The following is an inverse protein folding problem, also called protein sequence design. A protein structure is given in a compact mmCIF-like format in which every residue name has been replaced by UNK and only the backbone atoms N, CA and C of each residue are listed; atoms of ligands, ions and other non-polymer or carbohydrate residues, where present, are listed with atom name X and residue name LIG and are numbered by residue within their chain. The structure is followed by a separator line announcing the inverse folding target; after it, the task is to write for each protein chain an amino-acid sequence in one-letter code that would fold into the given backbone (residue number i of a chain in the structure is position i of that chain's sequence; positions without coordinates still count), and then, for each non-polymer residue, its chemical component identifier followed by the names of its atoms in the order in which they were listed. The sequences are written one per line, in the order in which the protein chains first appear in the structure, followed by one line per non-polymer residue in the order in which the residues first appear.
data_IF_255420333444
#
_entry.id   IF_255420333444
#
_cell.length_a   1.000
_cell.length_b   1.000
_cell.length_c   1.000
_cell.angle_alpha   90.00
_cell.angle_beta   90.00
_cell.angle_gamma   90.00
#
_symmetry.space_group_name_H-M   'P 1'
#
loop_
_entity.id
_entity.type
_entity.pdbx_description
1 polymer ?
#
# COMPACT_ATOMS: atom_id res chain seq x y z
N UNK A 1 -5.29 22.60 38.47
CA UNK A 1 -5.81 20.95 38.29
C UNK A 1 -5.40 20.98 37.13
N UNK A 2 -3.68 21.07 36.19
CA UNK A 2 -3.87 20.49 34.83
C UNK A 2 -4.11 19.37 34.44
N UNK A 3 -5.82 19.23 34.64
CA UNK A 3 -6.09 17.39 33.43
C UNK A 3 -5.38 17.35 32.59
N UNK A 4 -4.58 16.39 32.41
CA UNK A 4 -4.33 15.24 31.21
C UNK A 4 -5.55 15.03 30.46
N UNK A 5 -6.03 15.61 29.42
CA UNK A 5 -6.58 15.37 28.42
C UNK A 5 -5.61 14.04 28.00
N UNK A 6 -6.17 12.76 27.85
CA UNK A 6 -6.09 11.37 27.47
C UNK A 6 -5.82 11.54 26.42
N UNK A 7 -5.21 11.91 25.02
CA UNK A 7 -5.56 11.59 23.80
C UNK A 7 -6.07 10.78 23.59
N UNK A 8 -7.26 10.88 22.60
CA UNK A 8 -8.41 9.48 22.25
C UNK A 8 -7.64 8.80 20.93
N UNK A 9 -7.62 7.78 21.76
CA UNK A 9 -7.35 6.46 20.56
C UNK A 9 -7.70 6.50 18.67
N UNK A 10 -6.78 6.61 18.27
CA UNK A 10 -6.58 6.56 16.54
C UNK A 10 -7.01 5.33 16.30
N UNK A 11 -7.16 5.47 15.03
CA UNK A 11 -7.41 3.91 14.01
C UNK A 11 -6.56 4.49 12.53
N UNK A 12 -5.50 3.70 12.54
CA UNK A 12 -5.19 3.83 11.07
C UNK A 12 -5.28 2.54 10.05
N UNK A 13 -5.76 2.77 9.07
CA UNK A 13 -5.35 1.59 8.33
C UNK A 13 -4.39 1.41 6.94
N UNK A 14 -3.75 0.47 6.83
CA UNK A 14 -2.32 0.45 6.12
C UNK A 14 -2.69 -0.54 5.26
N UNK A 15 -2.51 -0.07 3.90
CA UNK A 15 -2.58 -1.19 2.64
C UNK A 15 -1.49 -1.30 1.77
N UNK A 16 -0.68 -2.90 2.21
CA UNK A 16 0.34 -2.84 1.24
C UNK A 16 0.21 -3.79 -0.29
N UNK A 17 0.64 -3.46 -0.94
CA UNK A 17 0.58 -4.14 -2.57
C UNK A 17 2.19 -4.91 -2.72
N UNK A 18 1.67 -6.43 -3.15
CA UNK A 18 3.14 -6.94 -3.54
C UNK A 18 2.74 -7.32 -4.76
N UNK A 19 3.68 -6.66 -5.47
CA UNK A 19 3.20 -7.05 -7.07
C UNK A 19 4.49 -8.43 -7.37
N UNK A 20 3.69 -9.12 -7.98
CA UNK A 20 4.09 -11.22 -7.78
C UNK A 20 4.68 -11.24 -9.17
N UNK A 21 4.43 -10.68 -10.14
CA UNK A 21 5.36 -9.94 -11.54
C UNK A 21 6.52 -9.44 -11.56
N UNK A 22 6.80 -8.94 -10.35
CA UNK A 22 8.07 -8.38 -10.48
C UNK A 22 8.96 -9.53 -9.44
N UNK A 23 9.83 -9.91 -10.38
CA UNK A 23 10.86 -11.31 -9.14
C UNK A 23 11.78 -10.41 -8.56
N UNK A 24 11.91 -8.71 -8.74
CA UNK A 24 12.81 -7.87 -8.14
C UNK A 24 12.72 -8.16 -6.52
N UNK A 25 11.19 -8.04 -6.12
CA UNK A 25 10.37 -8.22 -5.08
C UNK A 25 9.82 -9.60 -4.44
N UNK A 26 10.78 -10.59 -5.02
CA UNK A 26 10.16 -12.38 -4.65
C UNK A 26 10.66 -12.20 -3.35
N UNK A 27 11.85 -11.87 -2.99
CA UNK A 27 13.08 -12.01 -1.38
C UNK A 27 11.91 -11.07 -0.82
N UNK A 28 11.42 -12.30 0.68
CA UNK A 28 10.96 -11.87 1.83
C UNK A 28 11.36 -10.64 2.69
N UNK A 29 12.99 -10.79 2.38
CA UNK A 29 13.85 -9.35 3.34
C UNK A 29 13.49 -8.00 2.99
N UNK A 30 12.89 -8.04 1.52
CA UNK A 30 12.78 -6.21 1.47
C UNK A 30 11.57 -5.96 2.18
N UNK A 31 10.36 -6.69 3.04
CA UNK A 31 9.09 -6.51 3.47
C UNK A 31 9.69 -6.88 5.17
N UNK A 32 10.82 -8.05 5.50
CA UNK A 32 11.07 -7.68 6.45
C UNK A 32 12.05 -6.44 6.92
N UNK A 33 12.74 -6.12 6.86
CA UNK A 33 13.45 -4.68 6.72
C UNK A 33 12.19 -3.60 6.70
N UNK A 34 11.04 -3.25 6.25
CA UNK A 34 10.51 -2.09 6.26
C UNK A 34 9.36 -2.58 7.50
N UNK A 35 9.20 -3.31 7.85
CA UNK A 35 8.18 -3.96 9.07
C UNK A 35 7.81 -2.27 10.14
N UNK A 36 9.45 -2.14 10.68
CA UNK A 36 9.72 -1.14 11.86
C UNK A 36 8.77 0.22 11.13
N UNK A 37 9.28 0.74 9.46
CA UNK A 37 8.64 1.35 8.74
C UNK A 37 7.06 1.57 9.06
N UNK A 38 6.64 0.36 8.83
CA UNK A 38 5.45 0.15 8.69
C UNK A 38 4.59 0.51 9.72
N UNK A 39 4.91 -0.03 10.43
CA UNK A 39 4.60 0.03 12.26
C UNK A 39 4.63 2.01 12.65
N UNK A 40 5.56 2.20 12.22
CA UNK A 40 5.15 3.95 12.24
C UNK A 40 4.36 4.43 11.76
N UNK A 41 3.88 3.80 10.34
CA UNK A 41 3.12 4.57 9.41
C UNK A 41 1.42 4.41 10.37
N UNK A 42 1.49 3.14 10.83
CA UNK A 42 0.25 2.81 11.88
C UNK A 42 0.60 3.60 12.84
N UNK A 43 1.63 4.18 13.71
CA UNK A 43 1.23 4.65 14.94
C UNK A 43 1.48 3.62 16.29
N UNK A 44 2.07 2.52 15.56
CA UNK A 44 2.19 1.39 17.00
C UNK A 44 3.81 1.25 17.67
N UNK A 45 3.50 1.45 18.93
CA UNK A 45 4.49 2.01 19.44
C UNK A 45 5.09 0.53 20.02
N UNK A 46 5.85 -0.61 19.83
CA UNK A 46 6.10 -1.85 20.31
C UNK A 46 6.60 -1.93 21.38
N UNK A 47 7.46 -0.41 22.18
CA UNK A 47 7.86 0.08 23.37
C UNK A 47 7.09 0.01 24.54
N UNK A 48 6.38 1.16 24.46
CA UNK A 48 4.86 1.24 25.29
C UNK A 48 3.87 1.24 24.90
N UNK A 49 3.99 0.03 23.67
CA UNK A 49 2.15 -0.33 23.51
C UNK A 49 1.18 0.96 23.03
N UNK A 50 1.13 1.45 23.76
CA UNK A 50 -0.28 3.00 23.06
C UNK A 50 -1.29 2.30 23.10
N UNK A 51 -2.33 2.99 22.91
CA UNK A 51 -3.59 2.77 22.47
C UNK A 51 -4.10 2.78 21.25
N UNK A 52 -3.86 3.16 20.58
CA UNK A 52 -4.31 3.39 19.05
C UNK A 52 -3.77 1.77 18.37
N UNK A 53 -5.35 1.91 17.64
CA UNK A 53 -5.43 0.67 16.62
C UNK A 53 -5.19 0.89 15.89
N UNK A 54 -4.87 -0.46 14.90
CA UNK A 54 -4.55 -0.36 13.40
C UNK A 54 -5.08 -1.60 12.58
N UNK A 55 -5.13 -1.48 11.08
CA UNK A 55 -5.83 -2.41 10.57
C UNK A 55 -4.29 -2.45 8.83
N UNK A 56 -3.49 -4.00 9.25
CA UNK A 56 -2.64 -3.56 7.99
C UNK A 56 -3.13 -4.94 7.32
N UNK A 57 -3.47 -4.92 5.61
CA UNK A 57 -3.86 -5.42 4.92
C UNK A 57 -2.80 -5.71 3.57
N UNK A 58 -2.63 -6.63 3.58
CA UNK A 58 -1.54 -7.18 2.39
C UNK A 58 -2.28 -7.50 1.28
N UNK A 59 -2.04 -7.50 -0.31
CA UNK A 59 -2.85 -7.47 -1.62
C UNK A 59 -1.97 -8.15 -2.54
N UNK A 60 -1.78 -9.15 -2.76
CA UNK A 60 -0.70 -9.84 -4.40
C UNK A 60 -1.43 -8.71 -6.00
N UNK A 61 -0.61 -7.81 -6.21
CA UNK A 61 -0.97 -7.84 -7.65
C UNK A 61 -0.45 -9.09 -8.65
N UNK A 62 -1.41 -9.09 -9.75
CA UNK A 62 -1.60 -10.79 -10.35
C UNK A 62 -1.84 -9.85 -11.66
N UNK A 63 -1.95 -11.67 -12.96
CA UNK A 63 -2.58 -10.88 -13.93
C UNK A 63 -4.13 -11.51 -13.78
N UNK A 64 -4.60 -11.87 -12.38
CA UNK A 64 -6.32 -11.47 -11.92
C UNK A 64 -6.72 -10.01 -11.87
N UNK A 65 -7.74 -9.82 -12.16
CA UNK A 65 -8.56 -8.43 -10.97
C UNK A 65 -8.67 -8.73 -10.05
N UNK A 66 -8.78 -9.73 -9.47
CA UNK A 66 -9.10 -10.27 -7.96
C UNK A 66 -7.25 -10.56 -7.54
N UNK A 67 -7.37 -10.00 -6.38
CA UNK A 67 -6.43 -10.03 -4.71
C UNK A 67 -6.89 -11.08 -3.93
N UNK A 68 -5.84 -11.84 -3.55
CA UNK A 68 -5.54 -12.65 -2.58
C UNK A 68 -5.57 -11.38 -1.41
N UNK A 69 -5.87 -11.14 0.20
CA UNK A 69 -5.33 -10.76 1.16
C UNK A 69 -5.21 -11.34 2.25
N UNK A 70 -4.64 -10.77 2.70
CA UNK A 70 -4.15 -11.00 4.36
C UNK A 70 -4.58 -9.81 5.03
N UNK A 71 -5.14 -10.01 5.84
CA UNK A 71 -5.52 -8.85 7.06
C UNK A 71 -5.30 -9.31 8.16
N UNK A 72 -4.46 -8.14 8.94
CA UNK A 72 -3.90 -8.12 10.76
C UNK A 72 -4.82 -6.65 11.22
N UNK A 73 -5.41 -7.32 12.10
CA UNK A 73 -5.72 -6.09 13.22
C UNK A 73 -5.66 -5.74 14.37
N UNK A 74 -5.80 -4.67 14.62
CA UNK A 74 -5.40 -4.12 16.14
C UNK A 74 -6.54 -3.43 16.93
N UNK A 75 -7.26 -3.71 17.32
CA UNK A 75 -8.80 -2.77 18.16
C UNK A 75 -7.90 -1.77 18.98
N UNK A 76 -8.43 -0.76 18.91
CA UNK A 76 -8.10 0.46 20.08
C UNK A 76 -8.16 -0.06 21.39
N UNK A 77 -7.34 0.25 22.26
CA UNK A 77 -7.14 -0.07 23.60
C UNK A 77 -8.02 1.21 23.98
N UNK A 78 -8.47 0.66 25.59
CA UNK A 78 -9.49 1.87 26.46
C UNK A 78 -8.20 2.23 27.27
N UNK A 79 -7.93 3.46 27.45
CA UNK A 79 -6.99 4.33 28.45
C UNK A 79 -7.75 4.69 29.77
N UNK A 80 -6.86 4.61 30.73
CA UNK A 80 -7.58 5.18 32.09
C UNK A 80 -7.72 4.31 32.62
N UNK A 81 -8.00 4.31 34.19
CA UNK A 81 -7.74 3.92 35.63
C UNK A 81 -8.81 2.62 35.58
N UNK A 82 -10.17 2.68 34.49
CA UNK A 82 -10.75 1.76 34.48
C UNK A 82 -10.32 0.97 33.20
N UNK A 83 -9.71 1.61 32.30
CA UNK A 83 -9.00 0.99 30.28
C UNK A 83 -8.53 -0.02 30.94
N UNK A 84 -8.01 -0.65 30.02
CA UNK A 84 -7.38 -2.01 29.50
C UNK A 84 -5.97 -1.73 30.56
N UNK A 85 -5.44 -2.94 30.95
CA UNK A 85 -4.40 -2.98 31.53
C UNK A 85 -3.35 -2.75 30.60
N UNK A 86 -1.88 -1.94 30.61
CA UNK A 86 -1.00 -1.98 30.16
C UNK A 86 -0.45 -2.98 29.30
N UNK A 87 0.24 -3.48 30.21
CA UNK A 87 1.27 -4.69 29.94
C UNK A 87 0.28 -5.96 28.91
N UNK A 88 -0.71 -5.90 29.46
CA UNK A 88 -1.70 -6.65 28.17
C UNK A 88 -1.64 -6.15 27.03
N UNK A 89 -2.02 -4.86 26.96
CA UNK A 89 -1.60 -3.57 25.96
C UNK A 89 -0.50 -3.73 25.03
N UNK A 90 0.49 -4.11 26.16
CA UNK A 90 1.69 -4.05 25.21
C UNK A 90 2.05 -5.64 24.77
N UNK A 91 1.80 -6.59 25.58
CA UNK A 91 1.85 -7.63 24.92
C UNK A 91 0.80 -8.24 23.58
N UNK A 92 -0.88 -7.69 23.41
CA UNK A 92 -1.32 -7.41 22.32
C UNK A 92 -0.56 -6.55 20.96
N UNK A 93 0.47 -5.40 21.34
CA UNK A 93 1.12 -4.94 20.18
C UNK A 93 2.02 -5.51 19.99
N UNK A 94 2.68 -6.16 20.38
CA UNK A 94 4.10 -7.07 20.18
C UNK A 94 3.82 -8.30 19.45
N UNK A 95 2.56 -8.86 19.70
CA UNK A 95 1.71 -10.33 19.03
C UNK A 95 1.31 -9.54 17.76
N UNK A 96 0.71 -8.33 17.64
CA UNK A 96 0.48 -7.87 16.41
C UNK A 96 1.61 -7.58 15.69
N UNK A 97 2.82 -6.89 16.11
CA UNK A 97 3.79 -6.47 15.92
C UNK A 97 4.54 -8.00 15.08
N UNK A 98 4.96 -8.97 15.78
CA UNK A 98 5.48 -10.26 14.97
C UNK A 98 4.64 -10.82 13.94
N UNK A 99 3.27 -10.56 14.15
CA UNK A 99 2.66 -11.22 13.23
C UNK A 99 2.49 -10.78 11.98
N UNK A 100 3.08 -9.56 11.50
CA UNK A 100 3.24 -8.77 10.52
C UNK A 100 4.17 -9.63 9.61
N UNK A 101 5.56 -9.73 9.99
CA UNK A 101 5.89 -10.44 9.57
C UNK A 101 6.21 -12.14 8.59
N UNK A 102 5.20 -12.86 9.59
CA UNK A 102 4.33 -14.15 9.30
C UNK A 102 3.90 -14.05 8.11
N UNK A 103 2.86 -12.84 7.99
CA UNK A 103 1.62 -12.62 7.18
C UNK A 103 2.44 -12.17 5.70
N UNK A 104 3.49 -11.84 5.32
CA UNK A 104 4.47 -11.04 4.65
C UNK A 104 4.71 -13.49 4.22
N UNK A 105 5.57 -13.94 5.21
CA UNK A 105 6.37 -15.02 4.49
C UNK A 105 4.95 -15.97 4.05
N UNK A 106 4.05 -15.98 4.32
CA UNK A 106 2.89 -16.40 4.31
C UNK A 106 3.02 -16.18 2.86
N UNK A 107 2.18 -15.06 2.44
CA UNK A 107 2.04 -14.17 1.19
C UNK A 107 2.50 -14.25 0.36
N UNK A 108 3.97 -14.34 0.73
CA UNK A 108 4.76 -14.60 -0.80
C UNK A 108 5.29 -16.05 -1.02
N UNK A 109 4.82 -17.11 0.00
CA UNK A 109 5.11 -18.47 0.00
C UNK A 109 3.54 -19.03 -1.04
N UNK A 110 2.71 -18.36 -0.77
CA UNK A 110 1.68 -19.07 -1.75
C UNK A 110 1.39 -18.13 -2.74
N UNK A 111 2.27 -17.18 -3.08
CA UNK A 111 2.35 -16.20 -4.14
C UNK A 111 2.43 -16.94 -5.63
N UNK A 112 1.65 -16.85 -7.07
CA UNK A 112 2.02 -17.57 -7.94
C UNK A 112 2.79 -16.50 -8.68
N UNK A 113 4.44 -16.81 -8.40
CA UNK A 113 5.25 -15.45 -9.00
C UNK A 113 5.59 -15.74 -10.69
N UNK A 114 6.00 -14.99 -11.56
CA UNK A 114 6.39 -14.92 -13.11
C UNK A 114 4.86 -15.03 -13.70
N UNK A 115 3.97 -14.09 -13.66
CA UNK A 115 3.19 -14.23 -14.35
C UNK A 115 3.70 -13.35 -15.18
N UNK A 116 2.89 -13.23 -16.69
CA UNK A 116 3.18 -12.35 -17.61
C UNK A 116 2.84 -11.01 -18.22
N UNK A 117 1.68 -10.97 -17.33
CA UNK A 117 0.72 -9.84 -16.96
C UNK A 117 0.70 -9.20 -15.68
N UNK A 118 0.48 -8.02 -15.48
CA UNK A 118 0.15 -7.55 -14.45
C UNK A 118 -1.18 -6.38 -14.22
N UNK A 119 -2.37 -6.38 -13.83
CA UNK A 119 -3.07 -5.94 -13.97
C UNK A 119 -3.19 -4.61 -12.71
N UNK A 120 -2.16 -3.71 -13.03
CA UNK A 120 -2.38 -3.38 -11.43
C UNK A 120 -3.50 -1.95 -11.81
N UNK A 121 -3.72 -1.43 -12.34
CA UNK A 121 -4.78 -0.01 -12.13
C UNK A 121 -6.29 -0.97 -11.46
N UNK A 122 -6.65 -2.29 -12.02
CA UNK A 122 -7.53 -2.51 -11.55
C UNK A 122 -7.56 -3.35 -10.02
N UNK A 123 -6.30 -3.75 -9.89
CA UNK A 123 -6.13 -4.27 -8.41
C UNK A 123 -5.96 -3.01 -7.74
N UNK A 124 -5.46 -1.89 -8.18
CA UNK A 124 -5.12 -0.51 -7.21
C UNK A 124 -6.65 0.14 -6.66
N UNK A 125 -7.35 -0.16 -8.18
CA UNK A 125 -8.65 0.89 -8.11
C UNK A 125 -9.97 0.06 -7.15
N UNK A 126 -9.76 -1.51 -7.31
CA UNK A 126 -10.71 -1.96 -6.28
C UNK A 126 -10.31 -1.98 -4.63
N UNK A 127 -9.26 -1.85 -4.50
CA UNK A 127 -9.06 -2.06 -2.97
C UNK A 127 -8.35 -0.52 -2.52
N UNK A 128 -8.23 0.54 -3.37
CA UNK A 128 -8.07 1.93 -2.98
C UNK A 128 -9.83 2.57 -2.96
N UNK A 129 -10.82 1.74 -3.28
CA UNK A 129 -12.35 1.89 -3.22
C UNK A 129 -12.72 1.52 -1.98
N UNK A 130 -11.73 0.74 -1.73
CA UNK A 130 -12.50 0.05 0.08
C UNK A 130 -11.54 0.82 1.11
N UNK A 131 -10.87 1.09 0.09
CA UNK A 131 -9.68 2.12 1.79
C UNK A 131 -10.73 3.20 1.74
N UNK A 132 -10.70 3.91 0.50
CA UNK A 132 -11.52 4.97 0.53
C UNK A 132 -12.70 5.24 1.76
N UNK A 133 -13.66 4.05 1.31
CA UNK A 133 -15.10 3.75 2.90
C UNK A 133 -14.47 3.47 4.04
N UNK A 134 -13.04 3.06 4.06
CA UNK A 134 -12.92 2.65 5.48
C UNK A 134 -12.86 3.75 6.65
N UNK A 135 -13.46 3.64 7.61
CA UNK A 135 -13.43 3.97 8.83
C UNK A 135 -12.07 4.25 9.88
N UNK A 136 -11.25 5.02 9.61
CA UNK A 136 -10.12 5.44 10.12
C UNK A 136 -9.31 6.63 9.79
N UNK A 137 -8.39 6.99 10.94
CA UNK A 137 -8.34 8.64 11.18
C UNK A 137 -7.00 8.61 10.37
N UNK A 138 -5.89 7.78 10.08
CA UNK A 138 -5.26 7.80 9.02
C UNK A 138 -5.51 6.32 8.04
N UNK A 139 -5.06 6.74 6.82
CA UNK A 139 -4.93 6.01 5.15
C UNK A 139 -3.80 5.95 4.72
N UNK A 140 -2.95 4.87 4.72
CA UNK A 140 -1.38 4.66 3.76
C UNK A 140 -1.98 3.47 3.15
N UNK A 141 -1.25 3.58 1.71
CA UNK A 141 -0.58 2.74 0.92
C UNK A 141 0.72 2.42 0.65
N UNK A 142 1.01 1.40 0.52
CA UNK A 142 2.83 0.94 0.10
C UNK A 142 2.52 -0.18 -0.73
N UNK A 143 3.06 0.50 -2.00
CA UNK A 143 3.38 -0.75 -3.44
C UNK A 143 4.45 -1.29 -3.49
N UNK A 144 5.09 -2.11 -3.28
CA UNK A 144 6.47 -2.81 -3.63
C UNK A 144 6.02 -3.03 -5.49
N UNK A 145 6.68 -2.77 -6.38
CA UNK A 145 6.15 -2.68 -7.65
C UNK A 145 7.09 -1.85 -8.80
N UNK A 146 7.38 -2.16 -9.31
CA UNK A 146 7.90 -1.65 -10.58
C UNK A 146 7.03 -0.64 -11.68
N UNK A 147 5.98 -0.53 -11.46
CA UNK A 147 4.54 -0.35 -11.46
C UNK A 147 4.08 -0.16 -13.03
N UNK A 148 5.04 -1.48 -13.75
CA UNK A 148 4.56 -1.57 -15.16
C UNK A 148 3.58 -2.40 -15.75
N UNK A 149 2.56 -2.09 -15.80
CA UNK A 149 1.26 -2.21 -16.41
C UNK A 149 1.50 -3.16 -17.68
N UNK A 150 0.77 -3.96 -17.41
CA UNK A 150 0.88 -5.28 -18.34
C UNK A 150 -0.47 -6.07 -18.90
N UNK A 151 -1.25 -5.06 -19.56
CA UNK A 151 -2.83 -5.64 -19.48
C UNK A 151 -3.17 -5.13 -20.56
N UNK A 152 -4.53 -5.79 -21.22
CA UNK A 152 -5.55 -5.22 -21.95
C UNK A 152 -5.55 -3.52 -21.78
N UNK A 153 -6.27 -3.07 -20.85
CA UNK A 153 -6.34 -1.54 -20.37
C UNK A 153 -5.57 -0.81 -21.48
N UNK A 154 -3.88 -0.71 -20.86
CA UNK A 154 -2.68 -0.53 -21.86
C UNK A 154 -1.59 -1.24 -20.86
N UNK A 155 -0.18 -0.98 -21.67
CA UNK A 155 0.85 -1.35 -21.36
C UNK A 155 2.01 -0.60 -21.27
N UNK A 156 2.96 -1.03 -20.41
CA UNK A 156 4.77 -0.27 -20.96
C UNK A 156 5.29 -1.29 -21.78
N UNK A 157 4.85 -2.13 -22.05
CA UNK A 157 5.44 -2.98 -23.35
C UNK A 157 5.58 -2.73 -24.90
N UNK A 158 6.27 -2.91 -25.59
CA UNK A 158 6.13 -3.13 -27.11
C UNK A 158 4.79 -1.77 -27.51
N UNK A 159 4.13 -2.22 -28.52
CA UNK A 159 3.13 -1.07 -29.23
C UNK A 159 2.20 -0.52 -28.07
N UNK A 160 2.04 -1.18 -26.37
CA UNK A 160 1.30 -0.39 -25.78
C UNK A 160 1.88 0.92 -25.17
N UNK A 161 3.06 1.33 -25.38
CA UNK A 161 3.76 2.64 -24.94
C UNK A 161 3.45 3.91 -25.68
N UNK A 162 3.02 3.63 -26.65
CA UNK A 162 2.44 4.94 -27.27
C UNK A 162 1.08 5.21 -26.66
N UNK A 163 0.12 4.39 -26.08
CA UNK A 163 -1.07 4.77 -25.43
C UNK A 163 -0.48 5.54 -23.86
N UNK A 164 0.76 5.02 -23.30
CA UNK A 164 1.43 5.47 -22.10
C UNK A 164 1.67 6.85 -22.61
N UNK A 165 2.37 7.04 -23.66
CA UNK A 165 2.76 8.89 -23.60
C UNK A 165 1.52 9.38 -23.87
N UNK A 166 0.36 9.05 -25.04
CA UNK A 166 -0.65 9.80 -24.79
C UNK A 166 -1.37 9.66 -23.77
N UNK A 167 -1.20 9.39 -22.98
CA UNK A 167 -2.15 9.47 -21.32
C UNK A 167 -1.02 10.44 -20.85
N UNK A 168 -0.21 10.52 -20.55
CA UNK A 168 0.99 11.44 -20.08
C UNK A 168 0.81 12.80 -20.14
N UNK A 169 0.54 12.91 -21.62
CA UNK A 169 0.28 14.24 -22.71
C UNK A 169 -1.55 14.24 -22.10
N UNK A 170 -2.25 13.95 -22.20
CA UNK A 170 -3.74 14.04 -21.64
C UNK A 170 -4.24 13.10 -20.14
N UNK A 171 -3.74 13.11 -19.19
CA UNK A 171 -4.35 12.28 -18.35
C UNK A 171 -5.74 12.25 -18.08
N UNK A 172 -6.63 13.83 -18.50
CA UNK A 172 -8.15 13.79 -18.82
C UNK A 172 -8.44 12.29 -19.47
N UNK A 173 -8.08 11.98 -21.14
CA UNK A 173 -7.92 10.82 -21.22
C UNK A 173 -7.79 9.51 -21.12
N UNK A 174 -6.31 9.72 -20.19
CA UNK A 174 -6.49 8.33 -19.07
C UNK A 174 -7.34 8.57 -18.19
N UNK A 175 -8.16 9.40 -17.37
CA UNK A 175 -9.27 9.01 -16.73
C UNK A 175 -10.07 8.15 -17.59
N UNK A 176 -11.00 8.77 -18.65
CA UNK A 176 -11.78 8.65 -19.82
C UNK A 176 -12.23 7.28 -19.89
N UNK A 177 -10.50 6.74 -20.32
CA UNK A 177 -10.27 5.66 -20.85
C UNK A 177 -10.21 4.21 -19.72
N UNK A 178 -9.36 4.46 -18.52
CA UNK A 178 -9.41 3.69 -17.47
C UNK A 178 -10.65 3.58 -16.25
N UNK A 179 -11.07 4.26 -16.21
CA UNK A 179 -12.67 4.72 -15.26
C UNK A 179 -13.99 3.65 -16.08
N UNK A 180 -13.80 3.40 -17.17
CA UNK A 180 -14.57 2.25 -17.73
C UNK A 180 -15.04 0.88 -16.94
N UNK A 181 -13.87 0.33 -16.14
CA UNK A 181 -14.45 -0.59 -15.52
C UNK A 181 -14.40 -0.72 -13.83
N UNK A 182 -13.96 0.82 -13.62
CA UNK A 182 -13.39 0.64 -12.29
C UNK A 182 -13.14 2.67 -12.03
N UNK A 183 -14.20 3.23 -11.61
CA UNK A 183 -13.66 4.70 -11.13
C UNK A 183 -12.85 4.50 -9.72
N UNK A 184 -11.51 5.04 -9.62
CA UNK A 184 -10.69 5.29 -8.72
C UNK A 184 -11.41 6.79 -7.87
N UNK A 185 -11.34 6.33 -6.73
CA UNK A 185 -11.89 7.27 -5.46
C UNK A 185 -11.17 8.01 -5.75
N UNK A 186 -11.92 9.71 -4.64
CA UNK A 186 -11.04 10.40 -4.46
C UNK A 186 -10.09 10.59 -3.01
N UNK A 187 -8.53 9.98 -3.14
CA UNK A 187 -7.39 10.15 -2.10
C UNK A 187 -7.32 10.69 -1.31
N UNK A 188 -7.30 12.24 -1.23
CA UNK A 188 -7.34 12.78 -0.08
C UNK A 188 -7.41 12.50 0.73
N UNK A 189 -5.71 12.75 1.70
CA UNK A 189 -5.25 12.30 2.79
C UNK A 189 -5.11 11.04 3.10
N UNK A 190 -4.95 10.51 1.94
CA UNK A 190 -4.32 9.25 1.67
C UNK A 190 -2.70 9.62 1.01
N UNK A 191 -1.75 8.31 1.87
CA UNK A 191 -0.71 8.39 1.78
C UNK A 191 0.08 7.22 0.75
N UNK A 192 0.42 7.53 -0.54
CA UNK A 192 0.59 6.09 -1.07
C UNK A 192 2.24 6.67 -1.12
N UNK A 193 2.89 5.32 -1.02
CA UNK A 193 4.60 5.12 -0.76
C UNK A 193 4.71 3.98 -1.90
N UNK A 194 5.65 4.57 -3.23
CA UNK A 194 5.78 3.77 -3.93
C UNK A 194 6.58 3.04 -3.92
N UNK A 195 7.58 1.66 -3.82
CA UNK A 195 8.77 1.02 -3.46
C UNK A 195 9.06 0.31 -4.93
N UNK A 196 10.48 0.79 -5.48
CA UNK A 196 10.43 0.29 -7.27
C UNK A 196 12.02 -0.10 -7.00
N UNK A 197 12.10 -1.41 -7.52
CA UNK A 197 13.77 -1.68 -7.96
C UNK A 197 13.88 -1.52 -9.31
N UNK A 198 15.28 -0.84 -9.61
CA UNK A 198 16.07 0.18 -10.71
C UNK A 198 16.77 -1.37 -11.10
N UNK A 199 16.55 -1.68 -12.78
CA UNK A 199 18.21 -1.89 -13.46
C UNK A 199 18.11 -1.34 -14.75
N UNK A 200 19.35 -1.46 -15.34
CA UNK A 200 20.19 -1.22 -16.64
C UNK A 200 18.83 -1.21 -17.15
N UNK A 201 18.03 -2.62 -17.23
CA UNK A 201 16.97 -3.01 -18.35
C UNK A 201 15.57 -2.53 -18.16
N UNK A 202 15.07 -1.99 -16.92
CA UNK A 202 13.72 -1.36 -16.56
C UNK A 202 13.71 0.25 -16.55
N UNK A 203 14.76 0.81 -16.24
CA UNK A 203 14.97 2.09 -15.39
C UNK A 203 14.26 3.20 -16.58
N UNK A 204 14.57 3.77 -17.68
CA UNK A 204 13.80 3.99 -18.71
C UNK A 204 12.06 3.74 -18.46
N UNK A 205 11.73 2.40 -18.23
CA UNK A 205 9.97 2.10 -18.47
C UNK A 205 9.74 2.58 -16.99
N UNK A 206 10.28 2.48 -16.25
CA UNK A 206 10.03 2.49 -14.42
C UNK A 206 10.40 3.85 -14.48
N UNK A 207 10.95 4.86 -15.19
CA UNK A 207 11.19 6.52 -15.16
C UNK A 207 9.24 6.83 -15.73
N UNK A 208 9.36 6.23 -16.80
CA UNK A 208 8.35 6.62 -17.78
C UNK A 208 6.73 5.84 -16.87
N UNK A 209 6.83 4.70 -16.07
CA UNK A 209 5.56 4.66 -15.05
C UNK A 209 5.43 5.27 -14.04
N UNK A 210 6.58 5.93 -13.10
CA UNK A 210 6.77 6.82 -12.21
C UNK A 210 5.82 8.30 -12.71
N UNK A 211 6.47 8.96 -13.82
CA UNK A 211 5.43 9.75 -14.28
C UNK A 211 4.27 9.70 -14.55
N UNK A 212 3.78 8.83 -15.46
CA UNK A 212 2.54 8.44 -15.75
C UNK A 212 1.46 7.79 -14.15
N UNK A 213 2.09 7.27 -13.57
CA UNK A 213 1.48 6.93 -11.92
C UNK A 213 1.26 8.07 -11.19
N UNK A 214 2.80 8.91 -10.75
CA UNK A 214 2.50 9.79 -10.02
C UNK A 214 1.55 11.16 -10.42
N UNK A 215 1.07 11.47 -11.99
CA UNK A 215 0.28 12.65 -12.34
C UNK A 215 -1.17 11.59 -12.41
N UNK A 216 -1.24 10.48 -12.60
CA UNK A 216 -2.64 9.68 -12.51
C UNK A 216 -2.80 9.74 -11.01
N UNK A 217 -2.51 9.32 -10.40
CA UNK A 217 -3.13 9.13 -8.82
C UNK A 217 -2.96 10.59 -7.80
N UNK A 218 -2.16 11.73 -8.32
CA UNK A 218 -2.19 12.91 -7.57
C UNK A 218 -3.61 13.65 -8.78
N UNK A 219 -3.78 13.35 -9.50
CA UNK A 219 -4.86 13.64 -10.01
C UNK A 219 -6.41 13.43 -9.16
N UNK A 220 -6.20 12.29 -8.35
CA UNK A 220 -7.15 11.83 -7.33
C UNK A 220 -6.77 12.31 -6.19
N UNK A 221 -6.07 12.93 -5.89
CA UNK A 221 -5.77 14.21 -4.53
C UNK A 221 -4.79 13.43 -3.75
N UNK A 222 -4.22 12.10 -3.91
CA UNK A 222 -3.26 11.46 -3.46
C UNK A 222 -1.70 12.66 -3.37
N UNK A 223 -1.19 12.00 -1.78
CA UNK A 223 0.08 12.20 -1.73
C UNK A 223 1.48 11.08 -2.01
N UNK A 224 1.91 11.25 -3.39
CA UNK A 224 2.60 9.87 -4.31
C UNK A 224 3.56 10.26 -3.86
N UNK A 225 4.40 9.29 -3.44
CA UNK A 225 5.96 9.46 -3.11
C UNK A 225 6.71 8.20 -3.43
N UNK A 226 7.37 8.06 -4.75
CA UNK A 226 8.36 6.75 -5.15
C UNK A 226 9.65 6.88 -4.61
N UNK A 227 9.96 6.31 -4.46
CA UNK A 227 11.88 5.47 -4.29
C UNK A 227 12.23 4.38 -3.91
N UNK A 228 13.38 3.83 -4.00
CA UNK A 228 14.13 2.58 -3.94
C UNK A 228 14.05 2.01 -2.70
N UNK A 229 13.31 2.52 -1.55
CA UNK A 229 13.35 2.66 -0.16
C UNK A 229 11.63 2.99 0.47
N UNK A 230 11.08 2.00 1.63
CA UNK A 230 10.22 3.03 2.33
C UNK A 230 10.40 3.92 3.04
N UNK A 231 9.81 5.07 2.89
CA UNK A 231 10.75 6.42 3.65
C UNK A 231 9.59 6.69 4.48
N UNK A 232 9.88 7.70 5.49
CA UNK A 232 9.33 8.86 6.87
C UNK A 232 9.35 9.83 5.88
N UNK A 233 8.21 10.93 6.45
CA UNK A 233 8.67 12.43 5.76
C UNK A 233 9.20 13.17 6.61
#
# INVERSE_FOLDING_TARGET
MLGCTQEKPKFTTVYVFVDVTDSLFRSASHYLTDIPLILRKMNIDTVKGGYDGAELRLFLINDLSESKSTVRRLEEGTPGMLGQNPLDRLDEVRRFSRGIGSDFVSLLHDAEWQKNQSKIYQNLCRELNNLARANSNKKAVIIYSDMLENSNLFSFYGPGIEKVHAYIEDMNRARRELTGDCEMPDLSGVELNIVTLRTKANDEKVNLASQFWTRFLQQQRALVRFGSELREE
#
